data_IF_902896058498
#
_entry.id   IF_902896058498
#
_cell.length_a   1.000
_cell.length_b   1.000
_cell.length_c   1.000
_cell.angle_alpha   90.00
_cell.angle_beta   90.00
_cell.angle_gamma   90.00
#
_symmetry.space_group_name_H-M   'P 1'
#
loop_
_entity.id
_entity.type
_entity.pdbx_description
1 polymer ?
#
# COMPACT_ATOMS: atom_id res chain seq x y z
N UNK A 1 -13.78 2.56 22.89
CA UNK A 1 -13.24 3.37 21.87
C UNK A 1 -14.59 4.13 21.09
N UNK A 2 -14.14 5.65 21.35
CA UNK A 2 -14.99 5.55 20.07
C UNK A 2 -14.93 6.00 18.41
N UNK A 3 -16.06 5.22 17.61
CA UNK A 3 -15.57 5.85 15.98
C UNK A 3 -15.39 6.66 15.83
N UNK A 4 -14.23 6.67 14.69
CA UNK A 4 -13.75 7.77 14.11
C UNK A 4 -14.48 8.33 12.81
N UNK A 5 -15.37 9.23 12.93
CA UNK A 5 -16.27 9.77 12.07
C UNK A 5 -15.10 10.49 10.77
N UNK A 6 -15.44 9.67 10.03
CA UNK A 6 -14.76 10.23 8.43
C UNK A 6 -15.60 10.72 7.46
N UNK A 7 -16.75 11.48 7.80
CA UNK A 7 -17.54 12.31 7.27
C UNK A 7 -16.74 13.71 7.46
N UNK A 8 -16.66 14.50 6.20
CA UNK A 8 -15.94 15.40 5.57
C UNK A 8 -14.65 15.24 4.78
N UNK A 9 -14.37 13.83 4.99
CA UNK A 9 -12.90 13.72 4.09
C UNK A 9 -13.18 13.90 2.29
N UNK A 10 -12.54 14.65 1.73
CA UNK A 10 -12.40 14.46 0.77
C UNK A 10 -12.50 13.55 -0.24
N UNK A 11 -12.88 14.03 -1.38
CA UNK A 11 -13.48 12.61 -2.06
C UNK A 11 -12.08 11.56 -2.72
N UNK A 12 -10.61 11.98 -2.49
CA UNK A 12 -9.29 11.12 -2.37
C UNK A 12 -9.48 10.15 -1.35
N UNK A 13 -9.98 10.53 -0.14
CA UNK A 13 -9.73 9.77 0.70
C UNK A 13 -11.11 9.04 1.17
N UNK A 14 -12.33 9.39 0.32
CA UNK A 14 -13.33 8.19 0.24
C UNK A 14 -12.39 6.86 -0.73
N UNK A 15 -11.77 7.07 -1.89
CA UNK A 15 -11.30 6.22 -2.27
C UNK A 15 -10.72 5.20 -1.11
N UNK A 16 -9.36 5.70 -0.20
CA UNK A 16 -8.93 4.73 0.60
C UNK A 16 -9.80 3.86 1.45
N UNK A 17 -11.45 4.20 1.60
CA UNK A 17 -12.52 3.32 2.12
C UNK A 17 -12.68 1.91 1.57
N UNK A 18 -12.38 2.07 0.13
CA UNK A 18 -13.11 1.21 -0.31
C UNK A 18 -12.25 -0.39 -0.55
N UNK A 19 -10.57 0.18 -0.86
CA UNK A 19 -9.92 -1.39 -0.88
C UNK A 19 -9.86 -2.11 0.64
N UNK A 20 -9.90 -1.30 1.74
CA UNK A 20 -10.29 -1.35 3.26
C UNK A 20 -11.28 -2.37 3.69
N UNK A 21 -13.05 -1.67 2.95
CA UNK A 21 -13.80 -2.13 3.11
C UNK A 21 -13.37 -4.19 1.99
N UNK A 22 -13.35 -3.75 1.21
CA UNK A 22 -12.88 -5.13 0.29
C UNK A 22 -12.17 -6.26 1.31
N UNK A 23 -10.73 -5.77 1.63
CA UNK A 23 -10.11 -6.54 2.56
C UNK A 23 -10.89 -7.25 3.98
N UNK A 24 -11.79 -6.13 4.73
CA UNK A 24 -12.43 -6.64 5.86
C UNK A 24 -13.50 -7.73 5.04
N UNK A 25 -14.19 -7.24 4.38
CA UNK A 25 -15.45 -8.00 3.88
C UNK A 25 -14.71 -9.57 3.35
N UNK A 26 -13.64 -9.55 2.71
CA UNK A 26 -12.88 -11.30 2.52
C UNK A 26 -12.77 -11.50 3.60
N UNK A 27 -12.07 -11.27 5.00
CA UNK A 27 -11.62 -11.92 6.55
C UNK A 27 -13.16 -12.62 6.22
N UNK A 28 -14.78 -12.14 6.11
CA UNK A 28 -16.21 -12.95 6.41
C UNK A 28 -16.36 -13.76 5.37
N UNK A 29 -15.49 -14.23 4.13
CA UNK A 29 -15.98 -14.94 3.21
C UNK A 29 -15.57 -16.47 3.70
N UNK A 30 -15.86 -17.37 3.27
CA UNK A 30 -15.80 -18.88 3.20
C UNK A 30 -14.27 -19.27 2.99
N UNK A 31 -13.73 -18.74 2.15
CA UNK A 31 -12.65 -18.58 1.54
C UNK A 31 -12.19 -17.82 1.29
N UNK A 32 -11.42 -16.52 2.32
CA UNK A 32 -10.54 -15.41 2.24
C UNK A 32 -9.52 -15.84 0.94
N UNK A 33 -9.48 -14.99 0.22
CA UNK A 33 -7.93 -14.65 -0.60
C UNK A 33 -6.92 -14.24 0.35
N UNK A 34 -7.08 -12.84 1.10
CA UNK A 34 -5.98 -12.21 1.84
C UNK A 34 -6.21 -12.82 3.06
N UNK A 35 -7.59 -12.76 3.72
CA UNK A 35 -7.45 -13.09 5.21
C UNK A 35 -7.03 -11.84 6.28
N UNK A 36 -7.06 -10.64 5.86
CA UNK A 36 -6.47 -9.46 6.89
C UNK A 36 -7.83 -9.04 8.03
N UNK A 37 -6.84 -9.84 9.02
CA UNK A 37 -7.96 -9.58 10.28
C UNK A 37 -7.95 -8.13 10.83
N UNK A 38 -6.29 -7.42 10.18
CA UNK A 38 -6.34 -5.84 11.05
C UNK A 38 -7.70 -5.37 10.09
N UNK A 39 -7.22 -5.35 8.78
CA UNK A 39 -8.41 -4.23 7.83
C UNK A 39 -9.86 -4.59 8.48
N UNK A 40 -10.31 -5.26 8.91
CA UNK A 40 -11.29 -6.33 9.41
C UNK A 40 -11.49 -5.49 10.50
N UNK A 41 -10.79 -5.55 11.42
CA UNK A 41 -11.07 -4.46 12.97
C UNK A 41 -11.14 -2.85 12.61
N UNK A 42 -10.12 -2.49 11.94
CA UNK A 42 -9.95 -1.26 11.58
C UNK A 42 -11.41 -0.54 10.97
N UNK A 43 -11.88 -1.37 10.25
CA UNK A 43 -13.28 -1.07 9.46
C UNK A 43 -14.44 -0.94 10.30
N UNK A 44 -14.33 -1.84 11.19
CA UNK A 44 -15.26 -1.45 12.49
C UNK A 44 -15.13 -0.86 13.14
N UNK A 45 -13.99 0.09 13.21
CA UNK A 45 -13.65 1.28 14.06
C UNK A 45 -13.86 2.88 13.46
N UNK A 46 -14.46 2.20 11.64
CA UNK A 46 -15.01 3.53 11.08
C UNK A 46 -16.35 3.61 10.76
N UNK A 47 -16.58 4.87 11.27
CA UNK A 47 -17.72 5.19 11.05
C UNK A 47 -18.03 5.59 9.25
N UNK A 48 -18.64 4.92 8.39
CA UNK A 48 -18.74 5.27 7.09
C UNK A 48 -20.01 4.62 6.60
N UNK A 49 -20.84 5.75 5.76
CA UNK A 49 -22.13 5.10 5.35
C UNK A 49 -21.90 3.45 4.54
N UNK A 50 -22.08 2.80 4.39
CA UNK A 50 -21.78 1.25 4.36
C UNK A 50 -22.63 1.25 3.23
N UNK A 51 -23.86 1.90 3.06
CA UNK A 51 -24.77 2.09 1.74
C UNK A 51 -24.26 2.56 0.68
N UNK A 52 -23.24 3.58 0.34
CA UNK A 52 -22.88 4.14 -0.91
C UNK A 52 -21.91 3.00 -1.13
N UNK A 53 -21.34 2.42 -1.13
CA UNK A 53 -20.54 0.91 -1.18
C UNK A 53 -21.11 -0.44 -1.00
N UNK A 54 -20.98 -0.99 -1.61
CA UNK A 54 -21.42 -2.39 -1.95
C UNK A 54 -20.12 -3.76 -2.02
N UNK A 55 -19.25 -3.80 -1.59
CA UNK A 55 -18.06 -4.30 -2.69
C UNK A 55 -18.16 -5.44 -3.26
N UNK A 56 -18.74 -6.64 -2.32
CA UNK A 56 -19.22 -7.75 -2.85
C UNK A 56 -19.88 -7.69 -4.14
N UNK A 57 -20.56 -6.83 -4.64
CA UNK A 57 -21.39 -6.46 -6.05
C UNK A 57 -20.15 -6.13 -6.96
N UNK A 58 -18.89 -5.22 -6.49
CA UNK A 58 -18.34 -4.84 -7.62
C UNK A 58 -17.34 -5.80 -8.40
N UNK A 59 -17.11 -5.83 -9.79
CA UNK A 59 -16.05 -6.16 -10.46
C UNK A 59 -15.47 -6.40 -9.91
N UNK A 60 -14.52 -5.65 -9.22
CA UNK A 60 -13.12 -4.73 -9.07
C UNK A 60 -12.83 -6.19 -7.79
N UNK A 61 -14.18 -6.30 -7.16
CA UNK A 61 -14.12 -7.43 -5.61
C UNK A 61 -13.05 -7.99 -5.21
N UNK A 62 -13.04 -9.25 -6.10
CA UNK A 62 -12.01 -9.66 -6.46
C UNK A 62 -10.86 -9.71 -6.72
N UNK A 63 -10.54 -8.29 -8.05
CA UNK A 63 -9.16 -7.95 -8.97
C UNK A 63 -8.54 -7.01 -7.86
N UNK A 64 -8.72 -6.12 -6.55
CA UNK A 64 -8.49 -5.72 -5.19
C UNK A 64 -7.87 -6.92 -4.77
N UNK A 65 -8.97 -7.91 -4.34
CA UNK A 65 -8.10 -8.96 -3.34
C UNK A 65 -7.18 -9.68 -3.97
N UNK A 66 -7.17 -9.96 -5.00
CA UNK A 66 -6.21 -10.88 -6.11
C UNK A 66 -4.66 -10.04 -6.08
N UNK A 67 -4.56 -8.81 -6.74
CA UNK A 67 -3.83 -8.20 -6.35
C UNK A 67 -2.95 -7.87 -5.43
N UNK A 68 -3.39 -7.29 -4.30
CA UNK A 68 -2.91 -7.28 -2.95
C UNK A 68 -2.43 -8.34 -2.92
N UNK A 69 -3.11 -9.54 -2.79
CA UNK A 69 -2.32 -11.52 -2.43
C UNK A 69 -1.35 -11.38 -3.27
N UNK A 70 -1.20 -11.30 -4.63
CA UNK A 70 0.11 -11.57 -5.65
C UNK A 70 1.02 -10.25 -5.09
N UNK A 71 1.25 -8.93 -5.08
CA UNK A 71 1.98 -8.42 -4.44
C UNK A 71 2.57 -8.34 -3.06
N UNK A 72 1.93 -9.25 -2.32
CA UNK A 72 2.59 -9.96 -0.95
C UNK A 72 3.28 -10.67 -1.16
N UNK A 73 2.83 -11.90 -1.96
CA UNK A 73 3.52 -13.10 -2.55
C UNK A 73 4.87 -12.79 -3.27
N UNK A 74 4.80 -11.61 -4.47
CA UNK A 74 5.76 -11.25 -4.63
C UNK A 74 7.05 -10.78 -3.80
N UNK A 75 6.50 -9.78 -3.19
CA UNK A 75 7.20 -9.04 -1.89
C UNK A 75 7.85 -9.88 -1.07
N UNK A 76 6.94 -11.10 -0.38
CA UNK A 76 7.54 -11.93 0.50
C UNK A 76 8.59 -13.14 0.02
N UNK A 77 8.34 -13.42 -1.48
CA UNK A 77 9.42 -14.21 -2.62
C UNK A 77 10.76 -13.35 -2.88
N UNK A 78 10.80 -12.06 -2.43
CA UNK A 78 11.99 -11.11 -2.90
C UNK A 78 12.74 -10.98 -1.35
N UNK A 79 12.15 -10.96 -0.34
CA UNK A 79 12.09 -10.97 1.22
C UNK A 79 12.75 -12.03 1.47
N UNK A 80 12.12 -13.23 1.20
CA UNK A 80 13.28 -14.88 1.39
C UNK A 80 14.58 -14.82 0.60
N UNK A 81 14.45 -14.38 -0.37
CA UNK A 81 16.11 -14.62 -1.01
C UNK A 81 17.00 -14.06 -0.88
N UNK A 82 16.54 -12.78 -0.21
CA UNK A 82 17.60 -11.40 0.40
C UNK A 82 17.66 -12.35 1.41
N UNK A 83 17.24 -12.69 2.36
CA UNK A 83 17.52 -13.76 3.80
C UNK A 83 18.07 -14.50 3.63
N UNK A 84 17.82 -15.07 2.55
CA UNK A 84 18.52 -16.50 2.58
C UNK A 84 20.52 -16.19 1.84
N UNK A 85 20.07 -15.05 0.81
CA UNK A 85 21.42 -14.36 0.81
C UNK A 85 22.37 -13.63 1.60
N UNK A 86 21.58 -13.63 2.92
CA UNK A 86 22.07 -12.61 3.91
C UNK A 86 22.23 -11.12 4.17
N UNK A 87 21.53 -10.61 2.68
CA UNK A 87 21.52 -9.31 2.51
C UNK A 87 20.57 -8.61 3.41
N UNK A 88 20.70 -7.70 4.16
CA UNK A 88 19.86 -6.28 4.26
C UNK A 88 18.80 -5.85 3.61
N UNK A 89 17.84 -5.75 3.77
CA UNK A 89 16.76 -4.79 3.14
C UNK A 89 15.70 -4.28 4.07
N UNK A 90 15.02 -3.59 3.41
CA UNK A 90 13.85 -2.69 3.92
C UNK A 90 12.65 -3.10 2.90
N UNK A 91 11.31 -3.04 3.35
CA UNK A 91 10.45 -2.51 2.91
C UNK A 91 9.63 -1.41 2.44
N UNK A 92 9.09 -1.21 1.83
CA UNK A 92 8.43 0.46 1.38
C UNK A 92 7.07 0.35 0.81
N UNK A 93 6.10 0.66 1.08
CA UNK A 93 4.53 0.80 1.11
C UNK A 93 4.55 1.96 0.35
N UNK A 94 4.73 2.30 -1.07
CA UNK A 94 4.51 4.12 -1.76
C UNK A 94 2.97 3.92 -2.01
N UNK A 95 2.08 5.01 -1.56
CA UNK A 95 0.78 5.06 -1.73
C UNK A 95 -0.03 4.03 -0.89
N UNK A 96 0.85 4.34 0.60
CA UNK A 96 0.20 2.94 1.55
C UNK A 96 -1.62 3.29 1.64
N UNK A 97 -1.83 4.63 1.31
CA UNK A 97 -3.33 4.69 1.66
C UNK A 97 -3.98 3.93 3.69
N UNK A 98 -5.02 3.13 3.87
CA UNK A 98 -5.04 2.52 4.66
C UNK A 98 -5.16 1.06 4.47
N UNK A 99 -4.13 0.32 3.62
CA UNK A 99 -3.50 -1.00 3.72
C UNK A 99 -2.56 -0.94 5.23
N UNK A 100 -3.06 -2.22 5.32
CA UNK A 100 -2.31 -2.90 6.69
C UNK A 100 -0.78 -4.09 6.18
N UNK A 101 -0.23 -3.86 4.80
CA UNK A 101 1.03 -4.58 4.60
C UNK A 101 1.20 -5.29 5.32
N UNK A 102 2.49 -3.96 5.97
CA UNK A 102 3.38 -3.84 7.05
C UNK A 102 2.91 -5.00 8.01
N UNK A 103 1.65 -4.86 8.56
CA UNK A 103 1.04 -6.05 9.22
C UNK A 103 1.22 -7.49 8.78
N UNK A 104 0.75 -7.48 7.82
CA UNK A 104 -0.14 -8.74 6.96
C UNK A 104 1.17 -9.61 6.72
N UNK A 105 2.20 -9.20 6.16
CA UNK A 105 3.32 -9.44 5.71
C UNK A 105 4.62 -9.78 6.80
N UNK A 106 4.44 -8.95 8.05
CA UNK A 106 5.35 -8.84 8.78
C UNK A 106 6.52 -10.10 9.30
N UNK A 107 5.84 -11.09 9.55
CA UNK A 107 6.31 -13.12 9.63
C UNK A 107 7.06 -13.06 8.50
N UNK A 108 7.25 -12.40 7.32
CA UNK A 108 7.94 -13.18 6.23
C UNK A 108 8.87 -11.83 5.65
N UNK A 109 8.75 -10.75 6.12
CA UNK A 109 9.85 -10.08 6.71
C UNK A 109 11.17 -10.11 7.65
N UNK A 110 10.56 -10.99 8.12
CA UNK A 110 12.21 -10.86 9.19
C UNK A 110 12.64 -10.26 9.99
N UNK A 111 11.25 -9.18 10.45
CA UNK A 111 11.83 -8.00 11.27
C UNK A 111 12.66 -6.91 10.77
N UNK A 112 12.68 -7.15 9.19
CA UNK A 112 13.06 -5.83 8.60
C UNK A 112 12.20 -4.23 8.30
N UNK A 113 12.71 -3.06 8.60
CA UNK A 113 12.34 -1.65 9.07
C UNK A 113 11.17 -1.91 7.65
N UNK A 114 9.58 -1.25 8.01
CA UNK A 114 9.04 -1.09 6.93
C UNK A 114 8.66 0.52 7.20
N UNK A 115 8.75 1.32 5.64
CA UNK A 115 7.69 2.27 5.34
C UNK A 115 6.79 2.48 4.76
N UNK A 116 6.11 3.27 5.57
CA UNK A 116 4.66 3.67 4.48
C UNK A 116 4.69 5.12 4.32
N UNK A 117 4.29 5.79 3.12
CA UNK A 117 4.61 6.71 2.07
C UNK A 117 3.21 7.31 1.58
N UNK A 118 2.89 8.32 1.86
CA UNK A 118 1.61 8.65 1.58
C UNK A 118 1.44 10.32 1.22
N UNK A 119 0.67 10.83 1.31
CA UNK A 119 0.71 12.35 1.69
C UNK A 119 0.05 12.22 2.59
N UNK A 120 1.00 13.39 3.50
CA UNK A 120 0.62 13.82 5.01
C UNK A 120 -0.51 14.01 5.58
N UNK A 121 -1.75 14.36 4.70
CA UNK A 121 -3.00 14.31 5.25
C UNK A 121 -3.36 12.66 5.20
N UNK A 122 -2.87 11.57 4.88
CA UNK A 122 -3.45 10.56 4.88
C UNK A 122 -2.15 9.51 5.85
N UNK A 123 -1.15 9.86 5.84
CA UNK A 123 -0.41 9.31 6.36
C UNK A 123 -0.88 9.76 8.79
N UNK A 124 -1.23 11.35 8.47
CA UNK A 124 -1.98 11.68 9.58
C UNK A 124 -3.26 11.28 10.08
N UNK A 125 -4.10 10.80 8.90
CA UNK A 125 -5.03 9.72 9.01
C UNK A 125 -5.10 8.52 9.58
N UNK A 126 -3.64 7.48 9.02
CA UNK A 126 -3.10 6.53 8.97
C UNK A 126 -3.17 6.13 10.81
N UNK A 127 -2.15 7.14 11.06
CA UNK A 127 -1.28 7.07 12.65
C UNK A 127 -2.51 7.39 13.58
N UNK A 128 -4.18 8.18 13.56
CA UNK A 128 -4.77 7.98 14.30
C UNK A 128 -5.55 6.43 14.46
N UNK A 129 -5.37 5.98 13.68
CA UNK A 129 -6.70 4.85 13.29
C UNK A 129 -5.73 3.87 13.22
N UNK A 130 -4.49 3.55 12.76
CA UNK A 130 -3.59 2.44 12.98
C UNK A 130 -2.27 2.23 14.25
N UNK A 131 -1.92 3.78 14.57
CA UNK A 131 -0.99 3.83 15.75
C UNK A 131 0.16 4.05 15.01
N UNK A 132 1.17 4.15 15.84
CA UNK A 132 2.70 4.49 15.01
C UNK A 132 3.18 2.92 14.83
N UNK A 133 2.81 2.09 13.92
CA UNK A 133 3.55 1.18 13.57
C UNK A 133 4.61 0.62 12.84
N UNK A 134 4.76 1.16 11.94
CA UNK A 134 5.55 1.52 11.00
C UNK A 134 6.48 3.08 10.79
N UNK A 135 7.38 3.28 10.23
CA UNK A 135 8.08 4.41 9.83
C UNK A 135 7.09 5.15 8.98
N UNK A 136 5.96 6.13 9.26
CA UNK A 136 5.36 6.49 8.47
C UNK A 136 6.15 8.34 8.18
N UNK A 137 5.79 8.35 6.19
CA UNK A 137 6.69 9.64 5.65
C UNK A 137 5.20 10.26 5.08
N UNK A 138 5.04 11.49 5.60
CA UNK A 138 4.19 12.16 4.80
C UNK A 138 4.80 13.16 3.34
N UNK A 139 4.79 12.75 2.51
CA UNK A 139 5.59 13.42 1.17
C UNK A 139 4.50 12.76 -0.02
N UNK A 140 4.31 13.50 -0.99
CA UNK A 140 3.85 13.06 -2.41
C UNK A 140 5.19 12.23 -2.68
N UNK A 141 4.85 10.80 -3.73
CA UNK A 141 5.70 10.13 -4.45
C UNK A 141 6.40 10.84 -5.39
N UNK A 142 5.98 12.14 -5.78
CA UNK A 142 6.99 12.18 -7.01
C UNK A 142 7.68 13.43 -6.44
N UNK A 143 7.95 13.58 -5.43
CA UNK A 143 8.84 14.58 -4.46
C UNK A 143 10.25 13.30 -3.93
N UNK A 144 11.40 13.79 -4.22
CA UNK A 144 12.21 13.34 -3.82
C UNK A 144 12.50 13.12 -2.33
N UNK A 145 11.98 13.75 -1.48
CA UNK A 145 11.97 13.98 0.10
C UNK A 145 11.84 12.27 0.92
N UNK A 146 10.60 11.86 0.31
CA UNK A 146 10.77 10.97 1.27
C UNK A 146 11.92 9.51 0.96
N UNK A 147 12.44 9.70 -0.55
CA UNK A 147 13.76 8.64 -0.78
C UNK A 147 14.87 9.00 -0.45
N UNK A 148 15.11 10.35 -0.16
CA UNK A 148 16.08 11.01 0.59
C UNK A 148 16.27 10.72 1.97
N UNK A 149 15.02 10.52 2.67
CA UNK A 149 14.71 10.10 4.02
C UNK A 149 14.87 8.56 4.57
N UNK A 150 14.55 7.82 3.20
CA UNK A 150 14.89 6.09 3.54
C UNK A 150 16.03 5.99 3.28
N UNK A 151 17.06 6.63 2.39
CA UNK A 151 18.27 6.66 2.06
C UNK A 151 18.82 6.61 2.89
N UNK A 152 19.12 7.82 3.78
CA UNK A 152 19.76 8.39 4.71
C UNK A 152 19.92 7.55 6.05
N UNK A 153 18.64 5.96 6.11
CA UNK A 153 18.34 5.46 7.73
C UNK A 153 19.16 3.92 7.04
N UNK A 154 19.55 4.13 5.96
CA UNK A 154 19.95 2.87 5.43
C UNK A 154 21.52 2.85 5.25
N UNK A 155 22.27 1.40 4.59
CA UNK A 155 23.23 1.54 4.70
C UNK A 155 23.52 1.46 2.77
N UNK A 156 24.38 1.48 2.06
CA UNK A 156 24.57 1.13 0.75
C UNK A 156 24.63 -0.51 0.64
N UNK A 157 24.43 -1.58 0.95
CA UNK A 157 23.95 -2.60 0.59
C UNK A 157 22.59 -3.04 1.26
N UNK A 158 21.82 -2.35 2.00
CA UNK A 158 20.66 -2.69 2.20
C UNK A 158 19.67 -2.04 0.92
N UNK A 159 19.25 -3.70 0.26
CA UNK A 159 18.19 -3.45 -0.44
C UNK A 159 16.88 -3.15 -0.10
N UNK A 160 16.34 -2.50 -1.24
CA UNK A 160 14.69 -1.60 -0.66
C UNK A 160 13.85 -2.21 -1.87
N UNK A 161 12.49 -2.89 -1.26
CA UNK A 161 11.50 -3.98 -1.60
C UNK A 161 10.50 -2.83 -2.02
N UNK A 162 9.90 -2.29 -2.65
CA UNK A 162 9.33 -1.17 -2.70
C UNK A 162 7.88 -1.93 -3.39
N UNK A 163 6.37 -1.50 -3.16
CA UNK A 163 5.33 -1.91 -3.44
C UNK A 163 4.36 -0.37 -3.57
N UNK A 164 3.87 -0.74 -4.79
CA UNK A 164 3.21 0.74 -5.24
C UNK A 164 1.75 0.16 -5.78
N UNK A 165 0.80 0.08 -4.81
CA UNK A 165 -0.74 -0.34 -5.24
C UNK A 165 -1.38 0.76 -5.46
N UNK A 166 -2.14 0.40 -6.43
CA UNK A 166 -3.43 1.37 -6.99
C UNK A 166 -3.08 2.84 -7.30
N UNK A 167 -1.80 2.85 -7.38
CA UNK A 167 -1.39 4.64 -7.67
C UNK A 167 -1.23 5.23 -9.19
N UNK A 168 -0.62 4.24 -9.76
CA UNK A 168 -0.48 4.33 -11.12
C UNK A 168 -1.73 4.60 -12.28
N UNK A 169 -2.55 4.30 -11.60
CA UNK A 169 -3.94 4.89 -12.14
C UNK A 169 -4.36 6.22 -12.26
N UNK A 170 -3.94 6.94 -11.05
CA UNK A 170 -3.62 8.82 -10.89
C UNK A 170 -2.71 9.33 -11.69
N UNK A 171 -1.81 8.99 -11.52
CA UNK A 171 -0.14 9.51 -12.23
C UNK A 171 -0.49 9.45 -14.22
N UNK A 172 0.04 10.42 -14.74
CA UNK A 172 0.24 10.48 -15.78
C UNK A 172 1.68 9.72 -16.41
N UNK A 173 2.08 9.09 -17.96
CA UNK A 173 2.90 8.29 -18.13
C UNK A 173 3.93 9.28 -18.04
N UNK A 174 4.27 10.58 -17.64
CA UNK A 174 5.83 11.50 -17.45
C UNK A 174 5.91 10.82 -16.44
N UNK A 175 4.78 11.43 -15.33
CA UNK A 175 4.56 11.24 -13.67
C UNK A 175 5.07 10.10 -12.97
N UNK A 176 4.82 8.60 -13.99
CA UNK A 176 5.41 7.70 -13.73
C UNK A 176 6.49 7.25 -13.83
N UNK A 177 6.98 8.01 -15.25
CA UNK A 177 8.48 7.81 -15.52
C UNK A 177 9.59 8.72 -14.17
N UNK A 178 8.99 9.51 -14.18
CA UNK A 178 9.60 10.55 -13.04
C UNK A 178 9.75 9.83 -11.58
N UNK A 179 8.78 9.04 -11.47
CA UNK A 179 9.25 8.46 -9.98
C UNK A 179 9.70 7.62 -10.40
N UNK A 180 10.15 6.89 -11.27
CA UNK A 180 10.44 5.51 -11.61
C UNK A 180 12.18 5.75 -11.52
N UNK A 181 12.28 7.28 -12.37
CA UNK A 181 13.44 7.64 -12.50
C UNK A 181 14.75 7.96 -11.16
N UNK A 182 13.29 8.15 -10.19
CA UNK A 182 13.67 9.16 -8.90
C UNK A 182 14.38 7.70 -8.07
N UNK A 183 13.47 6.57 -7.95
CA UNK A 183 13.57 5.64 -7.12
C UNK A 183 14.94 4.87 -7.88
N UNK A 184 14.99 4.79 -9.31
CA UNK A 184 16.47 4.44 -9.82
C UNK A 184 17.96 5.21 -9.62
N UNK A 185 17.80 6.89 -9.36
CA UNK A 185 18.74 7.43 -8.92
C UNK A 185 19.30 7.14 -7.05
N UNK A 186 18.06 7.02 -6.69
CA UNK A 186 18.57 6.58 -4.99
C UNK A 186 19.19 5.01 -4.68
N UNK A 187 18.64 4.09 -5.37
CA UNK A 187 18.77 2.57 -5.24
C UNK A 187 18.98 1.55 -6.03
N UNK A 188 19.86 2.40 -7.20
CA UNK A 188 20.31 1.52 -8.61
C UNK A 188 21.05 0.18 -8.27
N UNK A 189 20.25 -0.93 -8.51
CA UNK A 189 20.97 -2.24 -8.27
C UNK A 189 20.56 -2.46 -7.17
N UNK A 190 19.55 -2.09 -6.21
CA UNK A 190 19.56 -2.89 -5.35
C UNK A 190 18.28 -2.35 -4.33
N UNK A 191 17.25 -2.35 -5.83
CA UNK A 191 16.02 -2.05 -5.31
C UNK A 191 15.25 -3.03 -6.73
N UNK A 192 13.61 -3.07 -5.64
CA UNK A 192 12.55 -3.89 -6.74
C UNK A 192 11.40 -3.23 -6.49
N UNK A 193 11.04 -2.67 -7.50
CA UNK A 193 9.76 -2.24 -7.55
C UNK A 193 8.82 -3.24 -8.02
N UNK A 194 7.03 -3.34 -7.26
CA UNK A 194 6.26 -3.93 -7.18
C UNK A 194 5.21 -3.57 -7.26
N UNK A 195 4.67 -3.25 -8.45
CA UNK A 195 3.26 -2.16 -8.94
C UNK A 195 2.46 -3.01 -10.08
N UNK A 196 1.06 -2.55 -9.40
CA UNK A 196 -0.19 -2.90 -10.73
C UNK A 196 -0.48 -1.78 -12.06
N UNK A 197 -0.64 -1.96 -12.64
CA UNK A 197 -0.91 -1.15 -14.02
C UNK A 197 -2.44 -1.62 -14.70
N UNK A 198 -3.43 -0.54 -14.85
CA UNK A 198 -4.25 -0.74 -15.69
C UNK A 198 -4.27 -1.38 -17.13
N UNK A 199 -4.42 -2.47 -17.54
CA UNK A 199 -4.71 -2.86 -19.19
C UNK A 199 -5.49 -1.40 -19.49
N UNK A 200 -4.73 -0.96 -21.17
CA UNK A 200 -5.37 0.02 -21.92
C UNK A 200 -6.95 -0.76 -22.38
N UNK A 201 -7.67 -2.00 -22.45
CA UNK A 201 -9.09 -2.56 -22.08
C UNK A 201 -9.79 -1.57 -21.44
N UNK A 202 -9.51 -1.92 -20.15
CA UNK A 202 -9.62 -0.93 -18.90
C UNK A 202 -10.11 0.43 -18.53
N UNK A 203 -9.02 0.97 -18.67
CA UNK A 203 -8.20 2.35 -18.67
C UNK A 203 -9.67 2.51 -20.01
N UNK A 204 -10.16 1.92 -20.96
CA UNK A 204 -11.19 2.88 -21.84
C UNK A 204 -12.56 2.65 -21.63
N UNK A 205 -12.82 2.25 -20.63
CA UNK A 205 -14.25 1.68 -19.82
C UNK A 205 -14.50 2.62 -18.46
N UNK A 206 -13.51 3.35 -17.64
CA UNK A 206 -13.26 3.71 -16.91
C UNK A 206 -13.34 5.18 -17.11
N UNK A 207 -13.45 5.80 -18.04
CA UNK A 207 -13.82 6.65 -18.73
C UNK A 207 -15.52 7.15 -19.27
N UNK A 208 -16.01 6.32 -19.61
CA UNK A 208 -17.71 6.43 -19.41
C UNK A 208 -18.01 6.34 -17.94
#
# INVERSE_FOLDING_TARGET
MGQTNLEGLGAVQETLIIPLAMRALDLKSKHPILGDKRAAELYEEITYNQQKFSPKKSPSYYGCLKRASYMDEELTRHAQELQAQGKPFVTVNAGCGLDTRGERIAGATYGAAHYDVDFPNVIELRQRLLGERATAIGSDLLEEGWLQRIASEITAETHVLITIEGVFAYLTLDQIRLLLEHISQYFAGRCVVIFDALSSFWARRSKM
#
